data_IF_300873744480
#
_entry.id   IF_300873744480
#
_cell.length_a   1.000
_cell.length_b   1.000
_cell.length_c   1.000
_cell.angle_alpha   90.00
_cell.angle_beta   90.00
_cell.angle_gamma   90.00
#
_symmetry.space_group_name_H-M   'P 1'
#
loop_
_entity.id
_entity.type
_entity.pdbx_description
1 polymer ?
#
# COMPACT_ATOMS: atom_id res chain seq x y z
N UNK A 1 7.30 0.97 -13.75
CA UNK A 1 7.72 1.54 -12.47
C UNK A 1 6.09 1.39 -11.67
N UNK A 2 6.18 0.27 -9.98
CA UNK A 2 5.21 0.49 -9.13
C UNK A 2 4.97 1.51 -8.10
N UNK A 3 3.62 1.69 -7.83
CA UNK A 3 3.51 2.55 -7.05
C UNK A 3 2.27 2.01 -5.61
N UNK A 4 3.00 1.73 -4.89
CA UNK A 4 1.94 1.28 -3.48
C UNK A 4 1.69 2.54 -3.03
N UNK A 5 -0.23 2.42 -2.95
CA UNK A 5 -0.78 3.95 -2.27
C UNK A 5 -1.59 3.11 -1.43
N UNK A 6 -1.42 3.59 0.04
CA UNK A 6 -1.95 3.18 1.14
C UNK A 6 -2.33 4.11 2.09
N UNK A 7 -3.64 4.76 2.20
CA UNK A 7 -3.52 5.86 2.35
C UNK A 7 -5.30 5.75 3.90
N UNK A 8 -5.37 6.25 5.25
CA UNK A 8 -6.42 6.50 5.64
C UNK A 8 -7.10 8.24 5.20
N UNK A 9 -6.55 8.99 5.66
CA UNK A 9 -7.06 10.31 4.43
C UNK A 9 -6.93 9.83 2.67
N UNK A 10 -7.97 9.98 2.18
CA UNK A 10 -8.06 9.91 0.74
C UNK A 10 -8.27 11.46 0.15
N UNK A 11 -7.75 12.37 0.74
CA UNK A 11 -8.18 13.65 0.03
C UNK A 11 -7.06 13.80 -1.01
N UNK A 12 -7.42 13.90 -2.45
CA UNK A 12 -6.67 14.22 -3.36
C UNK A 12 -6.33 12.97 -4.07
N UNK A 13 -6.80 11.70 -3.26
CA UNK A 13 -5.70 10.54 -3.99
C UNK A 13 -6.29 9.70 -5.47
N UNK A 14 -7.62 10.23 -6.13
CA UNK A 14 -7.42 9.89 -7.05
C UNK A 14 -7.13 10.34 -7.93
N UNK A 15 -6.88 11.98 -7.95
CA UNK A 15 -6.26 12.28 -9.18
C UNK A 15 -4.45 11.82 -9.24
N UNK A 16 -4.47 11.81 -7.89
CA UNK A 16 -2.92 11.67 -7.70
C UNK A 16 -2.89 10.21 -8.99
N UNK A 17 -3.35 9.36 -8.27
CA UNK A 17 -3.62 7.86 -8.89
C UNK A 17 -4.16 8.14 -10.16
N UNK A 18 -4.59 8.86 -10.96
CA UNK A 18 -4.56 9.01 -11.92
C UNK A 18 -3.73 9.18 -12.78
N UNK A 19 -3.35 10.50 -12.40
CA UNK A 19 -1.70 11.35 -13.15
C UNK A 19 -0.74 10.03 -13.45
N UNK A 20 -0.72 9.37 -12.02
CA UNK A 20 0.93 8.15 -11.97
C UNK A 20 0.53 7.19 -13.09
N UNK A 21 -1.03 6.86 -13.25
CA UNK A 21 -1.99 5.88 -14.34
C UNK A 21 -1.23 6.32 -15.60
N UNK A 22 -1.72 7.85 -15.79
CA UNK A 22 -1.28 8.44 -16.99
C UNK A 22 0.21 8.11 -17.54
N UNK A 23 1.11 8.24 -16.18
CA UNK A 23 2.54 7.95 -16.70
C UNK A 23 3.01 6.65 -17.38
N UNK A 24 2.14 5.80 -17.25
CA UNK A 24 2.37 4.38 -16.97
C UNK A 24 3.09 3.55 -15.95
N UNK A 25 2.58 4.63 -14.44
CA UNK A 25 3.32 3.67 -13.06
C UNK A 25 1.93 2.71 -12.94
N UNK A 26 2.52 1.20 -13.07
CA UNK A 26 1.49 0.41 -11.99
C UNK A 26 0.89 0.88 -10.82
N UNK A 27 0.15 0.60 -10.54
CA UNK A 27 -0.99 0.99 -8.90
C UNK A 27 -0.79 -0.48 -8.31
N UNK A 28 -0.14 -0.60 -6.96
CA UNK A 28 -0.53 -1.34 -5.83
C UNK A 28 -1.24 -0.55 -5.15
N UNK A 29 -2.32 -0.95 -4.28
CA UNK A 29 -2.72 -0.46 -3.65
C UNK A 29 -3.94 -1.71 -2.33
N UNK A 30 -4.34 -1.42 -1.43
CA UNK A 30 -4.88 -2.32 -0.43
C UNK A 30 -6.02 -1.60 0.34
N UNK A 31 -7.15 -2.77 0.62
CA UNK A 31 -8.51 -2.53 1.37
C UNK A 31 -9.02 -1.23 0.83
N UNK A 32 -9.58 -0.50 1.80
CA UNK A 32 -10.53 0.74 1.36
C UNK A 32 -9.61 2.04 0.06
N UNK A 33 -8.37 1.95 -0.11
CA UNK A 33 -8.04 2.70 -0.97
C UNK A 33 -8.16 2.27 -2.19
N UNK A 34 -7.64 0.35 -2.06
CA UNK A 34 -7.89 -0.14 -3.41
C UNK A 34 -8.88 -0.12 -4.24
N UNK A 35 -9.74 -0.23 -3.17
CA UNK A 35 -11.46 -0.20 -3.49
C UNK A 35 -11.88 1.01 -4.31
N UNK A 36 -12.17 2.27 -3.89
CA UNK A 36 -11.91 3.65 -4.01
C UNK A 36 -10.95 4.10 -5.35
N UNK A 37 -9.94 3.49 -5.50
CA UNK A 37 -9.16 3.94 -6.68
C UNK A 37 -10.01 2.66 -8.17
N UNK A 38 -10.42 1.63 -7.85
CA UNK A 38 -11.11 0.49 -8.80
C UNK A 38 -12.34 1.12 -8.97
N UNK A 39 -13.29 1.54 -8.12
CA UNK A 39 -14.82 2.24 -8.51
C UNK A 39 -14.33 3.68 -9.51
N UNK A 40 -13.45 4.45 -9.53
CA UNK A 40 -13.10 5.23 -10.60
C UNK A 40 -12.71 4.66 -11.32
N UNK A 41 -12.69 3.32 -11.60
CA UNK A 41 -12.00 2.58 -13.37
C UNK A 41 -10.10 2.66 -13.33
N UNK A 42 -9.30 3.10 -12.02
CA UNK A 42 -8.59 3.02 -12.62
C UNK A 42 -7.73 0.93 -12.67
N UNK A 43 -6.92 1.21 -12.77
CA UNK A 43 -5.66 -0.79 -12.87
C UNK A 43 -5.65 -0.75 -12.09
N UNK A 44 -5.92 -1.00 -10.62
CA UNK A 44 -5.44 -0.90 -9.60
C UNK A 44 -4.92 -2.64 -8.72
N UNK A 45 -3.76 -3.06 -8.43
CA UNK A 45 -3.89 -4.08 -8.11
C UNK A 45 -4.06 -4.25 -6.71
N UNK A 46 -4.81 -5.24 -6.15
CA UNK A 46 -4.45 -5.32 -5.22
C UNK A 46 -3.53 -6.34 -3.87
N UNK A 47 -2.56 -5.71 -3.10
CA UNK A 47 -1.64 -6.50 -2.65
C UNK A 47 -1.98 -7.84 -2.27
N UNK A 48 -3.56 -8.40 -1.54
CA UNK A 48 -3.42 -9.55 -1.90
C UNK A 48 -3.36 -10.42 -3.08
N UNK A 49 -3.51 -9.83 -4.15
CA UNK A 49 -3.85 -10.47 -5.41
C UNK A 49 -1.80 -10.72 -5.37
N UNK A 50 -1.21 -9.71 -5.30
CA UNK A 50 -0.11 -9.52 -5.65
C UNK A 50 1.05 -10.55 -4.52
N UNK A 51 1.04 -10.60 -3.11
CA UNK A 51 1.22 -11.43 -2.21
C UNK A 51 0.57 -12.90 -2.25
N UNK A 52 -0.23 -13.36 -2.60
CA UNK A 52 -1.15 -14.50 -2.41
C UNK A 52 -1.83 -15.02 -1.38
N UNK A 53 -1.65 -14.07 -0.41
CA UNK A 53 -1.93 -14.21 1.26
C UNK A 53 -3.11 -13.32 1.49
N UNK A 54 -4.72 -14.13 2.04
CA UNK A 54 -5.53 -13.10 2.07
C UNK A 54 -5.48 -12.30 3.35
N UNK A 55 -6.69 -10.91 3.00
CA UNK A 55 -6.33 -10.68 4.17
C UNK A 55 -7.09 -11.13 5.82
N UNK A 56 -6.27 -10.85 7.11
CA UNK A 56 -6.43 -11.70 8.23
C UNK A 56 -6.43 -10.64 9.48
N UNK A 57 -6.90 -11.11 10.28
CA UNK A 57 -6.53 -10.66 11.87
C UNK A 57 -6.99 -8.70 11.43
N UNK A 58 -8.22 -8.86 10.84
CA UNK A 58 -8.93 -7.37 10.39
C UNK A 58 -8.04 -6.03 9.72
N UNK A 59 -6.77 -6.63 9.02
CA UNK A 59 -6.48 -6.12 7.96
C UNK A 59 -5.10 -5.91 8.61
N UNK A 60 -4.68 -6.37 10.24
CA UNK A 60 -3.08 -5.57 10.69
C UNK A 60 -1.85 -6.18 10.35
N UNK A 61 -2.11 -7.15 8.95
CA UNK A 61 -0.83 -7.88 8.68
C UNK A 61 -0.98 -7.95 7.12
N UNK A 62 -1.94 -7.35 7.01
CA UNK A 62 -1.97 -7.08 5.09
C UNK A 62 -0.71 -6.72 4.48
N UNK A 63 -0.12 -6.09 4.76
CA UNK A 63 1.52 -5.38 4.28
C UNK A 63 2.78 -6.30 4.42
N UNK A 64 2.50 -6.58 5.78
CA UNK A 64 3.75 -7.03 6.26
C UNK A 64 4.09 -9.04 5.55
N UNK A 65 4.68 -8.00 4.35
CA UNK A 65 5.18 -9.51 3.82
C UNK A 65 6.35 -9.17 2.67
N UNK A 66 7.26 -10.34 2.82
CA UNK A 66 8.23 -10.35 2.05
C UNK A 66 8.63 -10.05 0.50
N UNK A 67 6.89 -9.93 -0.34
CA UNK A 67 7.06 -9.16 -1.59
C UNK A 67 6.56 -8.07 -1.24
N UNK A 68 5.90 -7.26 -0.62
CA UNK A 68 6.15 -5.85 -0.18
C UNK A 68 7.33 -5.14 0.33
N UNK A 69 7.83 -5.58 1.18
CA UNK A 69 9.20 -5.18 1.64
C UNK A 69 10.04 -5.61 0.93
N UNK A 70 10.71 -6.92 0.29
CA UNK A 70 11.33 -6.51 -0.75
C UNK A 70 11.62 -5.64 -1.85
N UNK A 71 10.22 -5.65 -2.40
CA UNK A 71 10.22 -4.59 -3.59
C UNK A 71 10.48 -3.39 -2.73
N UNK A 72 10.10 -2.90 -1.55
CA UNK A 72 10.64 -1.41 -1.33
C UNK A 72 11.89 -1.19 -0.85
N UNK A 73 12.70 -2.06 0.05
CA UNK A 73 14.02 -2.25 0.82
C UNK A 73 15.35 -2.63 -0.34
N UNK A 74 14.75 -3.33 -1.33
CA UNK A 74 15.84 -3.67 -2.20
C UNK A 74 16.62 -2.95 -2.71
N UNK A 75 18.04 -2.63 -2.78
CA UNK A 75 18.90 -1.85 -3.11
C UNK A 75 19.23 -2.57 -5.03
N UNK A 76 18.84 -1.10 -5.53
CA UNK A 76 18.79 -1.47 -7.05
C UNK A 76 20.65 -1.65 -7.68
N UNK A 77 21.09 -0.86 -6.87
CA UNK A 77 22.84 -0.50 -6.96
C UNK A 77 23.71 -1.91 -6.45
N UNK A 78 22.69 -3.17 -5.43
CA UNK A 78 23.44 -4.10 -5.15
C UNK A 78 23.19 -4.96 -6.44
N UNK A 79 23.77 -5.70 -6.87
CA UNK A 79 23.49 -6.98 -8.17
C UNK A 79 22.52 -8.22 -7.63
N UNK A 80 23.43 -8.15 -6.52
CA UNK A 80 22.78 -9.66 -5.40
C UNK A 80 21.59 -9.30 -4.73
N UNK A 81 20.95 -7.79 -4.78
CA UNK A 81 19.54 -7.78 -4.09
C UNK A 81 18.61 -7.75 -5.54
N UNK A 82 18.82 -7.89 -6.60
CA UNK A 82 18.15 -7.84 -7.77
C UNK A 82 18.10 -9.13 -7.93
N UNK A 83 19.10 -10.07 -8.47
CA UNK A 83 18.95 -10.81 -8.34
C UNK A 83 18.02 -12.09 -7.39
N UNK A 84 18.36 -11.66 -6.26
CA UNK A 84 17.16 -12.18 -5.06
C UNK A 84 15.85 -11.66 -5.33
N UNK A 85 15.35 -10.79 -5.78
CA UNK A 85 14.38 -10.28 -6.04
C UNK A 85 13.68 -11.23 -7.33
N UNK A 86 14.16 -11.24 -8.33
CA UNK A 86 13.77 -11.88 -9.55
C UNK A 86 13.90 -13.60 -9.41
N UNK A 87 15.18 -13.79 -8.46
CA UNK A 87 14.75 -15.71 -8.02
C UNK A 87 13.28 -15.39 -7.06
N UNK A 88 12.50 -14.93 -6.69
CA UNK A 88 11.66 -14.95 -5.78
C UNK A 88 10.28 -13.94 -5.75
N UNK A 89 10.28 -13.97 -8.07
CA UNK A 89 9.40 -13.29 -8.15
C UNK A 89 8.97 -12.08 -7.52
N UNK A 90 9.77 -11.14 -7.33
CA UNK A 90 9.15 -9.59 -6.26
C UNK A 90 9.63 -8.35 -7.01
N UNK A 91 8.71 -7.99 -7.89
CA UNK A 91 8.91 -6.66 -8.17
C UNK A 91 9.60 -5.39 -7.07
N UNK A 92 10.15 -4.41 -7.79
CA UNK A 92 10.51 -3.47 -7.39
C UNK A 92 9.68 -2.50 -7.01
N UNK A 93 8.90 -1.99 -5.67
CA UNK A 93 8.32 -1.02 -5.49
C UNK A 93 9.22 0.59 -5.74
N UNK A 94 8.75 1.64 -6.64
CA UNK A 94 9.47 2.80 -6.54
C UNK A 94 8.94 4.01 -5.56
N UNK A 95 7.36 4.01 -5.81
CA UNK A 95 7.05 4.90 -5.09
C UNK A 95 6.00 4.04 -4.20
N UNK A 96 6.28 5.24 -2.95
CA UNK A 96 5.17 5.00 -1.32
C UNK A 96 4.83 5.98 -1.15
N UNK A 97 3.03 5.73 -1.23
CA UNK A 97 2.20 6.59 -0.84
C UNK A 97 1.71 6.32 0.26
N UNK A 98 1.62 6.49 1.46
CA UNK A 98 0.98 6.10 2.55
C UNK A 98 0.75 7.58 4.17
N UNK A 99 -0.52 7.86 4.48
CA UNK A 99 -0.60 8.48 5.22
C UNK A 99 -1.06 7.47 6.76
N UNK A 100 -0.87 8.14 7.60
CA UNK A 100 -1.19 7.03 9.06
C UNK A 100 -2.71 7.44 9.34
N UNK A 101 -3.23 6.49 10.06
CA UNK A 101 -4.51 6.25 10.71
C UNK A 101 -4.53 7.95 11.82
N UNK A 102 -5.22 9.00 11.50
CA UNK A 102 -4.88 10.21 12.38
C UNK A 102 -5.16 10.01 14.18
N UNK A 103 -4.72 9.20 14.66
CA UNK A 103 -4.75 8.74 15.73
C UNK A 103 -4.87 10.12 17.14
N UNK A 104 -4.22 10.89 16.64
CA UNK A 104 -4.18 12.50 17.26
C UNK A 104 -5.85 13.02 17.57
N UNK A 105 -6.56 12.74 16.72
CA UNK A 105 -7.99 12.76 15.81
C UNK A 105 -8.48 11.90 16.99
N UNK A 106 -8.26 10.51 16.93
CA UNK A 106 -9.26 9.50 17.23
C UNK A 106 -9.20 10.05 19.03
N UNK A 107 -8.06 10.04 19.76
CA UNK A 107 -8.01 10.26 21.29
C UNK A 107 -8.47 11.63 21.46
N UNK A 108 -8.23 12.76 20.45
CA UNK A 108 -9.22 13.54 20.88
C UNK A 108 -10.22 13.77 20.99
N UNK A 109 -11.38 12.79 19.76
CA UNK A 109 -12.66 12.94 20.36
C UNK A 109 -13.31 12.52 21.46
N UNK A 110 -14.19 13.16 21.97
CA UNK A 110 -14.94 12.98 23.43
C UNK A 110 -15.73 11.14 23.43
N UNK A 111 -15.13 11.25 24.71
CA UNK A 111 -15.74 9.50 24.79
C UNK A 111 -14.88 8.21 23.88
N UNK A 112 -13.61 9.07 23.44
CA UNK A 112 -13.06 8.04 22.73
C UNK A 112 -12.38 6.87 24.34
N UNK A 113 -12.66 6.05 23.96
CA UNK A 113 -12.67 4.73 24.84
C UNK A 113 -10.62 4.31 24.83
N UNK A 114 -9.99 3.53 25.57
CA UNK A 114 -8.65 2.69 25.43
C UNK A 114 -8.88 1.76 24.18
N UNK A 115 -10.02 0.92 23.95
CA UNK A 115 -9.99 0.09 22.49
C UNK A 115 -10.40 0.99 21.60
N UNK A 116 -10.62 2.22 21.41
CA UNK A 116 -10.19 3.13 20.09
C UNK A 116 -9.34 3.45 19.95
N UNK A 117 -8.54 3.67 20.88
CA UNK A 117 -7.15 4.50 21.00
C UNK A 117 -6.13 3.09 20.30
N UNK A 118 -6.23 1.88 20.39
CA UNK A 118 -5.54 0.68 20.78
C UNK A 118 -5.31 0.27 19.13
N UNK A 119 -6.61 0.19 18.37
CA UNK A 119 -7.03 0.25 17.22
C UNK A 119 -6.12 1.14 16.02
#
# INVERSE_FOLDING_TARGET
>A
MNALISVSDKTGVVEFAQALHALGVKLLSTGGTAKLLAEQGLPVTEVADMTGFPEMLDGRVKTLHPRVHGGLLARRDVPAHMAALSEHAIDTIDLLVVNLYPFEATVAKPGCTLEDAIE
#
